data_IF_686020051961
#
_entry.id   IF_686020051961
#
_cell.length_a   1.000
_cell.length_b   1.000
_cell.length_c   1.000
_cell.angle_alpha   90.00
_cell.angle_beta   90.00
_cell.angle_gamma   90.00
#
_symmetry.space_group_name_H-M   'P 1'
#
loop_
_entity.id
_entity.type
_entity.pdbx_description
1 polymer ?
#
# COMPACT_ATOMS: atom_id res chain seq x y z
N UNK A 1 -18.12 9.58 -28.30
CA UNK A 1 -17.42 9.98 -26.85
C UNK A 1 -18.03 9.79 -26.16
N UNK A 2 -17.48 9.79 -24.48
CA UNK A 2 -17.89 9.12 -23.28
C UNK A 2 -17.31 10.08 -22.38
N UNK A 3 -18.42 11.17 -21.65
CA UNK A 3 -17.79 11.54 -20.36
C UNK A 3 -17.85 10.82 -19.41
N UNK A 4 -17.08 10.52 -18.16
CA UNK A 4 -16.68 9.88 -17.27
C UNK A 4 -16.31 10.41 -16.07
N UNK A 5 -16.79 10.53 -15.03
CA UNK A 5 -16.80 11.22 -13.81
C UNK A 5 -16.64 10.36 -12.59
N UNK A 6 -15.73 10.88 -11.66
CA UNK A 6 -15.88 10.40 -10.28
C UNK A 6 -16.59 10.93 -9.19
N UNK A 7 -17.41 10.68 -8.53
CA UNK A 7 -18.31 11.33 -7.17
C UNK A 7 -17.25 10.64 -6.25
N UNK A 8 -16.74 11.71 -5.52
CA UNK A 8 -15.44 11.00 -4.20
C UNK A 8 -17.20 10.89 -2.74
N UNK A 9 -17.82 11.92 -3.02
CA UNK A 9 -18.59 11.92 -1.69
C UNK A 9 -19.63 10.83 -1.88
N UNK A 10 -19.95 10.93 -2.64
CA UNK A 10 -20.92 9.38 -2.78
C UNK A 10 -20.38 8.19 -3.46
N UNK A 11 -18.91 8.06 -3.62
CA UNK A 11 -17.73 6.95 -4.36
C UNK A 11 -19.06 6.15 -5.44
N UNK A 12 -19.06 7.00 -6.39
CA UNK A 12 -19.42 6.42 -7.61
C UNK A 12 -18.94 7.19 -8.70
N UNK A 13 -18.98 6.10 -9.81
CA UNK A 13 -18.73 6.51 -11.20
C UNK A 13 -19.57 6.91 -12.20
N UNK A 14 -19.75 8.03 -13.03
CA UNK A 14 -20.84 8.45 -13.82
C UNK A 14 -20.03 8.20 -15.26
N UNK A 15 -20.94 7.17 -16.02
CA UNK A 15 -20.07 7.49 -17.49
C UNK A 15 -21.60 7.57 -18.16
N UNK A 16 -21.58 8.77 -19.09
CA UNK A 16 -22.57 9.39 -19.97
C UNK A 16 -22.02 9.32 -21.30
N UNK A 17 -22.78 9.56 -22.12
CA UNK A 17 -22.97 9.01 -23.81
C UNK A 17 -22.90 10.72 -24.26
N UNK A 18 -21.94 11.17 -25.44
CA UNK A 18 -21.19 12.07 -25.73
C UNK A 18 -21.82 13.38 -26.07
N UNK A 19 -22.84 14.02 -24.99
CA UNK A 19 -23.32 15.49 -25.76
C UNK A 19 -23.09 15.94 -24.33
N UNK A 20 -22.47 16.79 -24.11
CA UNK A 20 -22.07 17.51 -22.83
C UNK A 20 -23.59 18.51 -22.08
N UNK A 21 -23.75 18.90 -23.38
CA UNK A 21 -25.00 19.77 -23.01
C UNK A 21 -26.53 18.99 -22.65
N UNK A 22 -26.57 18.15 -22.58
CA UNK A 22 -27.70 17.27 -22.30
C UNK A 22 -27.59 16.72 -20.46
N UNK A 23 -26.29 16.52 -20.24
CA UNK A 23 -26.10 16.33 -19.00
C UNK A 23 -27.09 16.63 -18.15
N UNK A 24 -27.36 17.54 -17.81
CA UNK A 24 -28.54 18.41 -16.56
C UNK A 24 -29.63 18.44 -17.29
N UNK A 25 -30.30 17.28 -18.34
CA UNK A 25 -31.62 17.30 -18.55
C UNK A 25 -31.74 15.50 -18.80
N UNK A 26 -30.52 14.79 -18.21
CA UNK A 26 -30.55 13.64 -18.11
C UNK A 26 -31.27 13.07 -16.63
N UNK A 27 -32.37 12.86 -16.33
CA UNK A 27 -33.25 12.13 -15.34
C UNK A 27 -32.80 10.49 -14.57
N UNK A 28 -32.18 10.43 -13.43
CA UNK A 28 -32.06 9.06 -12.80
C UNK A 28 -33.52 8.65 -13.30
N UNK A 29 -33.87 7.32 -13.52
CA UNK A 29 -34.55 6.47 -14.30
C UNK A 29 -34.95 5.22 -13.23
N UNK A 30 -33.76 4.01 -12.92
CA UNK A 30 -33.79 3.56 -11.94
C UNK A 30 -32.31 3.30 -10.87
N UNK A 31 -32.55 2.59 -9.93
CA UNK A 31 -31.82 2.39 -8.68
C UNK A 31 -32.21 1.17 -7.81
N UNK A 32 -29.93 0.17 -8.20
CA UNK A 32 -30.41 -0.89 -7.64
C UNK A 32 -28.72 -0.44 -6.44
N UNK A 33 -28.57 -1.36 -5.88
CA UNK A 33 -27.41 -0.49 -4.79
C UNK A 33 -26.24 -0.72 -5.34
N UNK A 34 -26.29 -1.32 -6.79
CA UNK A 34 -24.73 -1.64 -7.18
C UNK A 34 -25.01 -0.38 -8.33
N UNK A 35 -25.79 -0.19 -9.28
CA UNK A 35 -26.14 0.78 -9.99
C UNK A 35 -26.97 2.02 -10.23
N UNK A 36 -26.96 3.11 -10.75
CA UNK A 36 -28.24 4.13 -11.11
C UNK A 36 -27.79 4.36 -12.85
N UNK A 37 -29.20 4.20 -13.58
CA UNK A 37 -29.42 4.57 -14.59
C UNK A 37 -30.72 5.34 -14.50
N UNK A 38 -29.73 6.24 -16.22
CA UNK A 38 -30.29 7.54 -16.49
C UNK A 38 -30.26 7.87 -18.04
N UNK A 39 -31.40 8.57 -18.53
CA UNK A 39 -32.09 8.64 -19.46
C UNK A 39 -32.94 10.36 -19.65
N UNK A 40 -32.53 10.16 -20.74
CA UNK A 40 -33.22 11.43 -21.57
C UNK A 40 -34.25 11.14 -22.46
N UNK A 41 -35.19 11.56 -23.21
CA UNK A 41 -35.87 11.29 -23.81
C UNK A 41 -36.07 10.06 -24.29
N UNK A 42 -36.64 8.90 -23.38
CA UNK A 42 -36.83 7.63 -23.20
C UNK A 42 -35.81 6.98 -23.86
N UNK A 43 -34.14 7.04 -24.29
CA UNK A 43 -33.12 6.57 -24.06
C UNK A 43 -32.55 6.53 -23.13
N UNK A 44 -31.54 5.82 -22.90
CA UNK A 44 -30.65 5.41 -21.74
C UNK A 44 -29.30 6.01 -22.54
N UNK A 45 -29.34 6.55 -21.48
CA UNK A 45 -27.45 8.05 -22.37
C UNK A 45 -26.60 7.65 -20.70
N UNK A 46 -27.46 7.23 -19.47
CA UNK A 46 -25.63 7.06 -18.83
C UNK A 46 -26.05 6.48 -17.94
N UNK A 47 -24.95 6.07 -17.19
CA UNK A 47 -25.33 4.65 -15.84
C UNK A 47 -24.08 5.46 -14.88
N UNK A 48 -24.53 5.18 -13.17
CA UNK A 48 -23.62 5.48 -12.24
C UNK A 48 -23.31 3.30 -12.22
N UNK A 49 -21.95 3.70 -11.41
CA UNK A 49 -21.83 2.54 -10.90
C UNK A 49 -21.72 3.18 -9.01
N UNK A 50 -22.23 2.79 -8.28
CA UNK A 50 -22.53 2.90 -6.86
C UNK A 50 -21.24 2.04 -6.47
N UNK A 51 -20.49 2.80 -5.01
CA UNK A 51 -19.43 1.94 -3.97
C UNK A 51 -18.48 1.57 -4.97
N UNK A 52 -18.13 2.62 -6.04
CA UNK A 52 -16.88 2.11 -7.08
C UNK A 52 -16.16 1.66 -6.14
N UNK A 53 -15.38 2.38 -5.35
CA UNK A 53 -13.77 1.62 -4.32
C UNK A 53 -14.25 1.64 -3.02
N UNK A 54 -13.75 0.61 -2.45
CA UNK A 54 -13.14 -0.21 -1.63
C UNK A 54 -12.93 0.77 -0.46
N UNK A 55 -13.33 0.91 0.63
CA UNK A 55 -12.83 1.61 1.76
C UNK A 55 -11.40 1.96 2.12
N UNK A 56 -10.39 1.29 1.68
CA UNK A 56 -9.20 1.23 1.70
C UNK A 56 -8.77 1.90 0.66
N UNK A 57 -9.50 2.02 -0.49
CA UNK A 57 -8.99 2.84 -1.70
C UNK A 57 -9.69 4.22 -1.60
N UNK A 58 -10.71 4.35 -0.60
CA UNK A 58 -10.86 5.81 -0.61
C UNK A 58 -10.09 6.35 0.19
N UNK A 59 -9.63 5.92 1.72
CA UNK A 59 -8.65 6.47 2.41
C UNK A 59 -7.48 6.73 1.58
N UNK A 60 -7.17 5.98 0.48
CA UNK A 60 -5.90 6.55 -0.28
C UNK A 60 -6.22 7.49 -1.19
N UNK A 61 -7.03 7.71 -1.53
CA UNK A 61 -7.87 8.51 -2.30
C UNK A 61 -7.70 9.64 -1.51
N UNK A 62 -8.13 10.04 0.01
CA UNK A 62 -8.38 10.69 0.58
C UNK A 62 -7.02 11.63 1.04
N UNK A 63 -6.54 10.36 1.24
CA UNK A 63 -4.80 11.12 1.63
C UNK A 63 -4.13 11.48 0.63
N UNK A 64 -4.20 10.95 -1.07
CA UNK A 64 -3.84 11.99 -2.29
C UNK A 64 -4.42 13.27 -2.35
N UNK A 65 -5.31 13.23 -1.84
CA UNK A 65 -6.02 14.88 -1.73
C UNK A 65 -5.08 15.85 -0.82
N UNK A 66 -4.82 15.37 0.21
CA UNK A 66 -4.34 15.91 1.37
C UNK A 66 -3.11 16.30 1.07
N UNK A 67 -2.59 15.43 0.13
CA UNK A 67 -0.94 16.02 -0.01
C UNK A 67 -1.23 17.06 -1.50
N UNK A 68 -2.17 16.39 -2.16
CA UNK A 68 -2.54 17.27 -3.17
C UNK A 68 -2.71 19.11 -2.26
N UNK A 69 -3.13 19.25 -1.58
CA UNK A 69 -3.52 20.69 -0.76
C UNK A 69 -2.37 20.82 0.22
N UNK A 70 -1.31 19.96 0.33
CA UNK A 70 -0.38 20.07 0.57
C UNK A 70 0.75 21.11 -0.13
N UNK A 71 0.86 20.64 -1.09
CA UNK A 71 1.45 21.23 -2.56
C UNK A 71 1.13 22.53 -2.84
N UNK A 72 -0.34 22.43 -2.97
CA UNK A 72 -1.17 23.38 -3.34
C UNK A 72 -0.51 24.98 -2.38
N UNK A 73 -0.61 24.82 -1.22
CA UNK A 73 -0.18 25.66 0.07
C UNK A 73 0.87 25.49 0.14
N UNK A 74 2.13 24.84 -0.43
CA UNK A 74 3.31 25.57 -0.61
C UNK A 74 3.55 25.76 -1.79
N UNK A 75 2.58 26.25 -2.65
CA UNK A 75 2.81 26.43 -4.35
C UNK A 75 4.10 26.00 -5.05
N UNK A 76 3.84 24.57 -4.60
CA UNK A 76 5.22 23.80 -5.61
C UNK A 76 3.99 23.26 -6.62
N UNK A 77 4.55 23.63 -8.02
CA UNK A 77 3.82 23.14 -9.02
C UNK A 77 4.11 21.48 -9.47
N UNK A 78 2.89 20.52 -9.83
CA UNK A 78 2.77 19.15 -10.27
C UNK A 78 1.75 18.59 -10.48
N UNK A 79 2.06 17.31 -11.83
CA UNK A 79 0.73 16.96 -11.95
C UNK A 79 0.15 15.75 -11.30
N UNK A 80 -1.01 15.66 -10.72
CA UNK A 80 -1.74 14.23 -10.62
C UNK A 80 -1.57 13.53 -11.73
N UNK A 81 -1.04 12.26 -11.58
CA UNK A 81 -1.28 11.00 -12.16
C UNK A 81 -2.07 10.03 -11.68
N UNK A 82 -2.27 10.00 -10.31
CA UNK A 82 -3.79 9.22 -9.83
C UNK A 82 -3.91 7.79 -10.39
N UNK A 83 -4.40 6.99 -9.71
CA UNK A 83 -5.21 5.98 -9.97
C UNK A 83 -6.55 5.46 -11.03
N UNK A 84 -7.21 6.47 -10.79
CA UNK A 84 -8.73 6.62 -12.24
C UNK A 84 -8.33 6.00 -13.26
N UNK A 85 -9.67 5.51 -13.81
CA UNK A 85 -9.98 5.36 -15.35
C UNK A 85 -8.96 6.34 -16.08
N UNK A 86 -8.61 7.58 -16.00
CA UNK A 86 -7.91 8.57 -16.61
C UNK A 86 -6.69 8.89 -16.52
N UNK A 87 -6.22 7.19 -15.61
CA UNK A 87 -4.91 7.96 -15.27
C UNK A 87 -3.78 7.67 -16.61
N UNK A 88 -2.36 8.89 -16.84
CA UNK A 88 -1.50 8.91 -17.17
C UNK A 88 -1.05 7.76 -18.62
N UNK A 89 -1.24 7.20 -19.61
CA UNK A 89 -0.98 6.03 -20.03
C UNK A 89 0.75 5.47 -20.07
N UNK A 90 0.58 4.22 -19.96
CA UNK A 90 2.18 3.38 -19.69
C UNK A 90 2.55 3.15 -20.46
N UNK A 91 3.42 3.10 -21.31
CA UNK A 91 4.53 2.30 -22.03
C UNK A 91 4.32 0.47 -21.51
N UNK A 92 4.98 0.17 -23.12
CA UNK A 92 4.66 -1.15 -22.82
C UNK A 92 6.13 -1.68 -21.64
N UNK A 93 7.20 -0.99 -22.07
CA UNK A 93 8.70 -0.73 -20.89
C UNK A 93 8.21 -0.66 -19.52
N UNK A 94 7.26 0.39 -19.49
CA UNK A 94 6.91 0.76 -18.16
C UNK A 94 6.42 -0.43 -17.00
N UNK A 95 5.26 -1.20 -18.30
CA UNK A 95 4.47 -1.94 -17.56
C UNK A 95 5.56 -3.29 -17.36
N UNK A 96 6.70 -4.10 -17.96
CA UNK A 96 7.21 -4.70 -18.05
C UNK A 96 8.33 -4.61 -16.96
N UNK A 97 8.53 -3.59 -16.13
CA UNK A 97 9.92 -3.73 -15.75
C UNK A 97 9.34 -3.14 -14.42
N UNK A 98 8.23 -2.48 -14.05
CA UNK A 98 7.44 -1.73 -12.33
C UNK A 98 6.32 -2.71 -12.27
N UNK A 99 6.22 -3.98 -12.98
CA UNK A 99 4.73 -4.76 -12.60
C UNK A 99 3.68 -3.52 -12.58
N UNK A 100 3.78 -3.13 -13.15
CA UNK A 100 2.49 -1.64 -13.86
C UNK A 100 2.53 -0.54 -11.80
N UNK A 101 3.44 -0.65 -11.52
CA UNK A 101 3.88 0.18 -10.38
C UNK A 101 3.80 1.97 -10.97
N UNK A 102 3.08 2.61 -10.66
CA UNK A 102 3.12 4.54 -11.23
C UNK A 102 3.04 5.03 -9.86
N UNK A 103 3.77 6.32 -9.64
CA UNK A 103 3.83 7.15 -8.22
C UNK A 103 2.72 7.83 -8.66
N UNK A 104 1.72 8.55 -7.71
CA UNK A 104 0.48 8.82 -7.51
C UNK A 104 1.03 10.96 -7.96
N UNK A 105 2.09 11.35 -8.00
CA UNK A 105 2.17 13.03 -8.57
C UNK A 105 3.76 12.94 -9.22
N UNK A 106 3.66 13.64 -9.62
CA UNK A 106 5.00 14.30 -10.21
C UNK A 106 4.93 15.45 -9.64
N UNK A 107 6.06 16.07 -8.93
CA UNK A 107 5.86 17.09 -8.08
C UNK A 107 7.31 17.73 -8.66
N UNK A 108 7.51 19.32 -9.04
CA UNK A 108 8.77 19.92 -9.66
C UNK A 108 9.10 21.19 -8.36
N UNK A 109 10.33 20.64 -7.80
CA UNK A 109 10.78 21.20 -6.47
C UNK A 109 11.79 21.53 -6.70
N UNK A 110 11.55 23.27 -6.94
CA UNK A 110 12.60 24.34 -6.59
C UNK A 110 13.82 23.98 -5.97
N UNK A 111 15.07 24.47 -7.10
CA UNK A 111 16.71 23.73 -6.28
C UNK A 111 17.04 22.43 -6.24
N UNK A 112 15.44 21.60 -6.30
CA UNK A 112 16.06 20.23 -5.97
C UNK A 112 15.41 19.41 -7.89
N UNK A 113 14.95 19.99 -8.62
CA UNK A 113 13.88 19.34 -9.74
C UNK A 113 12.81 18.57 -9.61
N UNK A 114 12.38 17.55 -10.31
CA UNK A 114 11.34 16.99 -10.83
C UNK A 114 11.18 15.69 -9.61
N UNK A 115 10.47 15.43 -8.46
CA UNK A 115 10.30 13.96 -7.80
C UNK A 115 9.20 13.73 -7.98
N UNK A 116 9.02 12.59 -8.38
CA UNK A 116 7.52 11.68 -8.06
C UNK A 116 7.46 11.16 -6.90
N UNK A 117 6.02 11.57 -6.50
CA UNK A 117 5.55 10.82 -5.18
C UNK A 117 4.19 9.74 -5.19
N UNK A 118 4.97 8.70 -4.24
CA UNK A 118 3.64 7.93 -4.30
C UNK A 118 3.03 7.87 -2.94
N UNK A 119 1.94 8.42 -2.60
CA UNK A 119 1.38 8.79 -1.53
C UNK A 119 0.89 7.05 -0.74
N UNK A 120 0.84 7.45 0.15
CA UNK A 120 0.55 6.16 1.28
C UNK A 120 -0.23 6.74 2.55
N UNK A 121 -1.32 6.12 2.73
CA UNK A 121 -2.44 6.13 3.71
C UNK A 121 -3.03 5.03 4.04
N UNK A 122 -1.93 4.79 5.42
CA UNK A 122 -1.99 3.63 6.26
C UNK A 122 -1.70 3.84 7.22
N UNK A 123 -2.38 2.78 8.18
CA UNK A 123 -2.55 2.16 9.50
C UNK A 123 -1.21 1.78 10.16
N UNK A 124 -0.56 2.72 11.22
CA UNK A 124 0.60 2.31 11.41
C UNK A 124 0.25 0.70 11.91
N UNK A 125 1.60 -0.16 12.19
CA UNK A 125 1.68 -1.56 12.68
C UNK A 125 2.61 -1.83 13.94
N UNK A 126 2.71 -2.41 14.86
CA UNK A 126 3.85 -2.67 15.88
C UNK A 126 4.61 -4.13 15.41
N UNK A 127 5.55 -4.34 16.15
CA UNK A 127 5.99 -5.71 16.29
C UNK A 127 5.16 -6.28 17.69
N UNK A 128 5.15 -7.73 17.41
CA UNK A 128 4.92 -8.34 18.65
C UNK A 128 5.37 -8.49 19.97
N UNK A 129 4.58 -7.56 21.13
CA UNK A 129 5.18 -6.67 22.31
C UNK A 129 5.86 -5.18 22.20
N UNK A 130 5.92 -4.83 21.07
CA UNK A 130 6.16 -3.07 21.34
C UNK A 130 4.98 -2.54 21.38
N UNK A 131 5.46 -1.28 21.88
CA UNK A 131 3.78 0.30 21.80
C UNK A 131 4.21 0.48 20.56
N UNK A 132 5.55 0.80 20.01
CA UNK A 132 5.69 1.57 18.77
C UNK A 132 5.09 1.06 17.48
N UNK A 133 4.70 1.98 16.94
CA UNK A 133 4.04 2.06 15.82
C UNK A 133 4.71 2.20 14.36
N UNK A 134 5.04 1.08 13.20
CA UNK A 134 5.83 1.76 12.75
C UNK A 134 4.91 2.00 10.55
N UNK A 135 5.05 2.74 10.18
CA UNK A 135 4.79 2.58 8.86
C UNK A 135 5.11 1.80 8.27
N UNK A 136 4.45 1.01 6.98
CA UNK A 136 4.96 -0.66 6.66
C UNK A 136 5.09 -0.33 4.91
N UNK A 137 5.96 -1.12 3.86
CA UNK A 137 5.77 -1.01 2.93
C UNK A 137 5.67 -2.55 2.37
N UNK A 138 5.14 -3.32 1.39
CA UNK A 138 5.06 -4.93 1.18
C UNK A 138 7.31 -4.44 0.06
N UNK A 139 7.71 -5.93 0.17
CA UNK A 139 8.86 -5.87 -0.30
C UNK A 139 8.60 -5.60 -1.91
N UNK A 140 7.88 -6.44 -1.64
CA UNK A 140 7.69 -6.05 -3.91
C UNK A 140 7.29 -4.69 -4.07
N UNK A 141 6.26 -4.05 -3.54
CA UNK A 141 6.16 -2.68 -3.55
C UNK A 141 7.55 -1.69 -3.12
N UNK A 142 8.35 -1.67 -2.61
CA UNK A 142 9.28 -1.45 -2.48
C UNK A 142 10.02 -1.49 -3.67
N UNK A 143 10.71 -2.84 -4.43
CA UNK A 143 11.01 -3.10 -5.38
C UNK A 143 10.52 -3.14 -6.68
N UNK A 144 9.29 -2.91 -6.96
CA UNK A 144 8.63 -2.18 -8.15
C UNK A 144 8.68 -0.75 -7.88
N UNK A 145 9.16 0.37 -6.96
CA UNK A 145 9.25 1.73 -6.95
C UNK A 145 10.60 1.84 -7.15
N UNK A 146 11.70 1.01 -6.90
CA UNK A 146 13.18 1.37 -7.07
C UNK A 146 13.72 0.82 -8.53
N UNK A 147 12.43 -0.24 -9.30
CA UNK A 147 12.99 -0.33 -10.54
C UNK A 147 11.62 0.85 -11.25
N UNK A 148 10.89 1.39 -10.74
CA UNK A 148 10.49 2.69 -11.71
C UNK A 148 11.23 3.97 -11.29
N UNK A 149 11.94 3.90 -10.00
CA UNK A 149 12.99 4.89 -10.17
C UNK A 149 14.30 4.99 -11.35
N UNK A 150 15.07 3.94 -11.00
CA UNK A 150 15.79 3.14 -12.01
C UNK A 150 15.32 3.66 -13.80
N UNK A 151 13.99 3.33 -13.86
CA UNK A 151 13.43 2.97 -15.28
C UNK A 151 13.43 4.40 -16.23
N UNK A 152 12.86 5.87 -15.26
CA UNK A 152 12.45 6.85 -15.57
C UNK A 152 13.02 7.60 -15.05
N UNK A 153 14.27 7.33 -14.20
CA UNK A 153 15.79 8.56 -14.08
C UNK A 153 15.37 9.64 -13.40
N UNK A 154 14.16 9.49 -12.59
CA UNK A 154 13.51 10.16 -11.49
C UNK A 154 13.61 10.19 -10.40
N UNK A 155 13.63 10.38 -9.11
CA UNK A 155 13.93 10.72 -7.82
C UNK A 155 12.62 10.08 -7.48
N UNK A 156 12.41 9.02 -6.54
CA UNK A 156 11.01 8.32 -6.08
C UNK A 156 11.06 8.96 -4.75
N UNK A 157 9.82 9.12 -4.08
CA UNK A 157 9.87 9.74 -2.87
C UNK A 157 8.41 8.86 -2.49
N UNK A 158 7.86 8.70 -1.10
CA UNK A 158 7.07 8.31 -0.31
C UNK A 158 6.30 9.29 0.46
N UNK A 159 5.14 9.52 0.53
CA UNK A 159 4.32 10.78 1.51
C UNK A 159 3.30 9.70 2.39
N UNK A 160 3.61 9.40 3.53
CA UNK A 160 3.01 8.54 4.43
C UNK A 160 2.23 9.62 4.97
N UNK A 161 1.12 8.94 5.48
CA UNK A 161 -0.05 9.32 6.35
C UNK A 161 -0.41 8.77 7.22
N UNK A 162 -0.93 8.52 8.59
CA UNK A 162 -1.22 7.73 9.20
C UNK A 162 -2.84 7.72 9.05
N UNK A 163 -3.73 6.76 8.54
CA UNK A 163 -4.76 6.80 8.28
C UNK A 163 -5.94 7.30 9.86
N UNK A 164 -5.12 7.02 10.74
CA UNK A 164 -6.00 7.59 11.90
C UNK A 164 -6.17 8.94 12.14
N UNK A 165 -4.82 9.45 11.16
CA UNK A 165 -5.00 11.25 10.88
C UNK A 165 -5.77 11.83 10.06
N UNK A 166 -6.37 11.26 9.27
CA UNK A 166 -7.17 11.83 8.54
C UNK A 166 -8.31 12.35 8.94
N UNK A 167 -8.61 12.60 9.63
CA UNK A 167 -9.89 13.34 10.96
C UNK A 167 -9.18 14.73 11.22
N UNK A 168 -7.99 14.99 10.99
CA UNK A 168 -6.89 15.55 12.13
C UNK A 168 -6.41 16.31 10.85
N UNK A 169 -5.88 17.96 11.14
CA UNK A 169 -4.59 18.74 10.45
C UNK A 169 -3.51 17.45 9.56
N UNK A 170 -3.20 17.02 8.61
CA UNK A 170 -2.70 15.45 8.38
C UNK A 170 -1.33 15.92 8.42
N UNK A 171 -0.22 15.24 9.14
CA UNK A 171 0.64 14.94 9.73
C UNK A 171 1.87 14.10 8.50
N UNK A 172 1.91 14.49 7.46
CA UNK A 172 2.91 13.51 6.12
C UNK A 172 4.49 13.36 6.71
N UNK A 173 4.59 11.94 6.53
CA UNK A 173 6.19 11.75 6.90
C UNK A 173 7.09 11.12 5.32
N UNK A 174 7.69 11.71 5.17
CA UNK A 174 8.71 11.84 3.91
C UNK A 174 9.63 10.87 3.91
N UNK A 175 10.14 10.14 2.44
CA UNK A 175 11.17 9.24 2.55
C UNK A 175 11.40 9.06 1.12
N UNK A 176 12.23 9.21 1.10
CA UNK A 176 12.66 8.64 -0.63
C UNK A 176 13.02 7.15 -0.49
N UNK A 177 12.61 6.37 -1.48
CA UNK A 177 13.07 4.85 -1.95
C UNK A 177 14.29 4.69 -2.00
N UNK A 178 15.85 5.47 -1.86
CA UNK A 178 17.29 5.24 -1.88
C UNK A 178 17.24 5.34 -0.21
N UNK A 179 16.79 5.96 0.64
CA UNK A 179 16.45 6.00 1.93
C UNK A 179 16.06 4.43 2.13
N UNK A 180 15.31 4.12 1.72
CA UNK A 180 14.48 2.41 1.60
C UNK A 180 14.97 1.48 1.86
N UNK A 181 15.56 1.60 0.21
CA UNK A 181 16.95 0.58 -0.09
C UNK A 181 18.15 0.72 0.64
N UNK A 182 18.56 1.86 1.26
CA UNK A 182 20.43 1.83 1.80
C UNK A 182 19.72 0.96 3.28
N UNK A 183 18.33 1.01 3.67
CA UNK A 183 18.05 0.28 5.19
C UNK A 183 18.16 -0.62 4.82
N UNK A 184 17.46 -1.93 3.85
CA UNK A 184 17.41 -2.75 3.63
C UNK A 184 18.29 -3.58 3.13
N UNK A 185 19.30 -2.72 2.50
CA UNK A 185 20.69 -3.43 2.57
C UNK A 185 21.49 -3.83 3.63
N UNK A 186 21.26 -2.90 4.74
CA UNK A 186 22.48 -2.73 6.01
C UNK A 186 21.42 -3.90 6.91
N UNK A 187 20.24 -3.70 7.03
CA UNK A 187 19.76 -4.98 7.66
C UNK A 187 20.05 -6.19 7.21
N UNK A 188 20.07 -6.38 5.96
CA UNK A 188 19.88 -7.74 5.14
C UNK A 188 22.01 -8.42 5.91
N UNK A 189 22.80 -7.60 5.19
CA UNK A 189 23.83 -7.97 6.01
C UNK A 189 23.91 -7.97 7.54
N UNK A 190 22.79 -7.88 8.34
CA UNK A 190 22.81 -8.60 10.06
C UNK A 190 22.09 -9.64 10.08
N UNK A 191 21.87 -10.24 9.15
CA UNK A 191 20.93 -11.46 9.06
C UNK A 191 21.88 -12.75 9.31
N UNK A 192 21.44 -13.81 9.97
CA UNK A 192 22.76 -14.82 10.18
C UNK A 192 23.09 -15.60 8.66
N UNK A 193 21.84 -15.46 7.79
CA UNK A 193 21.63 -15.71 7.02
C UNK A 193 20.70 -15.21 5.44
N UNK A 194 20.67 -15.41 4.54
CA UNK A 194 19.93 -14.84 3.84
C UNK A 194 18.37 -15.53 3.18
N UNK A 195 18.22 -16.90 3.94
CA UNK A 195 17.19 -17.37 4.21
C UNK A 195 16.05 -16.80 4.99
N UNK A 196 16.51 -16.35 6.55
CA UNK A 196 15.53 -15.67 7.05
C UNK A 196 15.44 -14.28 6.76
N UNK A 197 16.36 -13.65 5.90
CA UNK A 197 16.26 -12.30 5.68
C UNK A 197 15.08 -12.35 4.65
N UNK A 198 14.98 -13.21 3.45
CA UNK A 198 14.06 -13.54 2.27
C UNK A 198 12.89 -14.32 2.78
N UNK A 199 12.26 -14.10 3.83
CA UNK A 199 11.16 -14.17 4.52
C UNK A 199 10.34 -13.18 4.85
N UNK A 200 11.21 -11.92 5.27
CA UNK A 200 10.47 -10.64 5.33
C UNK A 200 10.06 -10.21 3.82
N UNK A 201 8.34 -10.47 4.17
CA UNK A 201 7.39 -9.98 2.69
C UNK A 201 6.98 -8.45 3.17
N UNK A 202 7.02 -7.99 4.61
CA UNK A 202 6.68 -6.61 4.86
C UNK A 202 7.63 -5.97 6.03
N UNK A 203 7.98 -4.71 5.10
CA UNK A 203 9.51 -3.84 5.72
C UNK A 203 8.61 -2.97 6.74
N UNK A 204 8.83 -3.25 8.14
CA UNK A 204 7.67 -1.69 9.31
C UNK A 204 9.22 -0.81 9.47
N UNK A 205 9.13 0.31 8.45
CA UNK A 205 9.41 1.33 8.49
C UNK A 205 10.11 2.44 10.15
N UNK A 206 11.17 2.39 10.69
CA UNK A 206 11.92 3.10 11.33
C UNK A 206 11.09 4.76 11.31
N UNK A 207 10.45 5.56 12.72
CA UNK A 207 10.36 6.56 12.45
C UNK A 207 11.44 7.90 11.88
N UNK A 208 12.92 6.95 12.23
CA UNK A 208 14.05 8.14 12.11
C UNK A 208 14.51 8.14 11.11
N UNK A 209 13.61 7.48 10.31
CA UNK A 209 13.72 7.62 8.57
C UNK A 209 13.49 8.53 7.91
N UNK A 210 12.38 8.79 8.30
CA UNK A 210 11.23 9.82 7.79
C UNK A 210 11.68 11.73 8.21
N UNK A 211 11.09 12.21 7.21
CA UNK A 211 11.41 13.81 7.66
C UNK A 211 9.53 14.40 7.85
N UNK A 212 9.18 14.47 9.12
CA UNK A 212 8.03 14.97 9.35
C UNK A 212 7.34 16.35 8.66
N UNK A 213 6.83 16.62 8.10
CA UNK A 213 6.03 17.66 6.78
C UNK A 213 4.48 17.86 7.90
N UNK A 214 4.64 19.28 8.22
CA UNK A 214 3.28 19.72 8.73
C UNK A 214 2.94 20.51 8.18
N UNK A 215 3.29 21.77 7.98
CA UNK A 215 2.24 22.93 7.14
C UNK A 215 3.53 22.79 5.68
N UNK A 216 5.02 22.99 6.20
CA UNK A 216 5.83 23.68 5.03
C UNK A 216 6.69 22.11 4.94
N UNK A 217 6.71 22.15 3.22
CA UNK A 217 7.40 21.30 3.10
C UNK A 217 9.24 21.34 2.66
N UNK A 218 9.70 20.25 3.50
CA UNK A 218 10.78 20.66 3.83
C UNK A 218 11.64 19.19 3.15
N UNK A 219 12.99 18.87 2.50
CA UNK A 219 13.45 17.85 2.12
C UNK A 219 14.95 18.05 2.92
N UNK A 220 15.11 16.96 3.33
CA UNK A 220 16.41 16.44 3.61
C UNK A 220 16.86 16.01 2.52
N UNK A 221 18.45 16.51 2.18
CA UNK A 221 19.25 16.20 0.85
C UNK A 221 20.27 15.65 1.38
N UNK A 222 21.13 14.68 0.70
CA UNK A 222 21.85 13.45 1.39
C UNK A 222 21.63 12.11 1.72
N UNK A 223 22.44 11.85 1.95
CA UNK A 223 22.02 9.96 2.94
C UNK A 223 21.94 10.47 4.21
N UNK A 224 20.73 10.42 4.59
CA UNK A 224 20.34 10.11 5.88
C UNK A 224 21.63 8.76 6.65
N UNK A 225 22.46 9.34 7.49
CA UNK A 225 22.72 8.19 8.25
C UNK A 225 22.00 7.43 9.36
N UNK A 226 22.19 6.47 8.48
CA UNK A 226 21.64 5.20 9.64
C UNK A 226 22.31 4.27 10.14
N UNK A 227 21.78 4.52 11.59
CA UNK A 227 22.91 3.49 12.98
C UNK A 227 22.82 2.83 12.73
N UNK A 228 23.90 1.61 13.20
CA UNK A 228 24.04 0.41 13.66
C UNK A 228 23.26 -0.27 14.03
N UNK A 229 22.86 0.34 15.51
CA UNK A 229 22.00 0.41 16.29
C UNK A 229 20.65 0.38 16.29
N UNK A 230 20.15 1.20 15.51
CA UNK A 230 18.79 1.24 14.59
C UNK A 230 18.69 -0.15 13.76
N UNK A 231 19.59 -0.71 13.10
CA UNK A 231 19.62 -1.69 11.95
C UNK A 231 19.49 -2.93 12.79
N UNK A 232 20.20 -3.08 13.89
CA UNK A 232 20.14 -4.47 15.04
C UNK A 232 19.06 -4.54 15.41
N UNK A 233 18.52 -3.29 16.33
CA UNK A 233 17.34 -3.46 16.63
C UNK A 233 16.03 -3.87 15.80
N UNK A 234 16.15 -3.23 14.43
CA UNK A 234 15.07 -3.69 13.70
C UNK A 234 15.12 -5.18 12.96
N UNK A 235 16.71 -5.72 12.57
CA UNK A 235 16.91 -7.16 13.06
C UNK A 235 16.02 -8.19 13.17
N UNK A 236 16.65 -7.64 14.57
CA UNK A 236 15.88 -8.50 15.93
C UNK A 236 14.77 -8.27 16.25
N UNK A 237 14.24 -7.45 16.13
CA UNK A 237 13.03 -7.22 15.88
C UNK A 237 12.17 -8.45 15.03
N UNK A 238 12.81 -8.23 13.71
CA UNK A 238 11.75 -8.79 12.23
C UNK A 238 11.89 -10.44 12.60
N UNK A 239 13.46 -10.78 13.29
CA UNK A 239 13.82 -12.62 13.27
C UNK A 239 12.85 -12.85 14.70
N UNK A 240 12.53 -12.50 15.83
CA UNK A 240 11.26 -12.76 17.05
C UNK A 240 10.44 -12.49 16.07
N UNK A 241 9.81 -11.26 15.61
CA UNK A 241 8.25 -11.62 14.60
C UNK A 241 8.24 -13.19 13.71
N UNK A 242 8.99 -13.07 12.69
CA UNK A 242 9.10 -14.37 12.24
C UNK A 242 8.76 -15.49 12.92
N UNK A 243 9.84 -15.82 14.00
CA UNK A 243 9.67 -17.02 15.12
C UNK A 243 8.25 -16.79 15.68
N UNK A 244 7.97 -15.70 16.27
CA UNK A 244 6.65 -15.92 16.80
C UNK A 244 5.09 -16.39 15.67
N UNK A 245 5.36 -15.59 14.78
CA UNK A 245 4.33 -16.04 13.45
C UNK A 245 4.68 -17.69 13.31
N UNK A 246 5.69 -18.36 12.97
CA UNK A 246 5.97 -19.30 13.04
C UNK A 246 4.60 -20.22 13.89
N UNK A 247 5.07 -20.03 15.52
CA UNK A 247 4.92 -20.78 16.62
C UNK A 247 3.40 -20.43 16.41
N UNK A 248 2.70 -19.29 16.06
CA UNK A 248 1.03 -19.29 16.12
C UNK A 248 0.76 -20.03 15.06
N UNK A 249 1.39 -19.91 13.71
CA UNK A 249 1.05 -20.87 12.57
C UNK A 249 0.33 -22.10 13.36
N UNK A 250 1.91 -22.77 14.09
CA UNK A 250 1.94 -24.19 14.37
C UNK A 250 0.92 -24.05 15.13
N UNK A 251 0.32 -23.36 16.34
CA UNK A 251 -0.73 -23.73 17.53
C UNK A 251 -1.42 -23.42 17.11
N UNK A 252 -2.03 -22.60 16.00
CA UNK A 252 -3.21 -22.56 14.75
C UNK A 252 -3.96 -23.96 14.33
N UNK A 253 -3.09 -24.44 13.94
CA UNK A 253 -2.98 -26.12 13.10
C UNK A 253 -3.13 -27.13 14.38
N UNK A 254 -2.63 -26.91 15.49
CA UNK A 254 -3.02 -27.95 16.50
C UNK A 254 -4.03 -28.18 16.77
N UNK A 255 -4.51 -26.81 17.20
CA UNK A 255 -5.98 -26.36 17.83
C UNK A 255 -6.90 -26.27 17.18
N UNK A 256 -7.38 -26.30 15.56
CA UNK A 256 -8.41 -26.08 14.73
C UNK A 256 -8.13 -26.97 13.74
N UNK A 257 -9.41 -26.99 13.39
CA UNK A 257 -9.46 -27.84 12.01
C UNK A 257 -9.00 -26.90 10.53
N UNK A 258 -7.56 -26.81 10.08
CA UNK A 258 -7.26 -25.76 9.08
C UNK A 258 -7.60 -26.59 7.97
N UNK A 259 -7.84 -25.83 6.63
CA UNK A 259 -7.13 -26.43 5.48
C UNK A 259 -6.23 -25.00 4.97
N UNK A 260 -5.44 -25.50 3.89
CA UNK A 260 -5.18 -24.48 3.46
C UNK A 260 -5.17 -23.22 3.43
N UNK A 261 -5.90 -22.92 2.23
CA UNK A 261 -6.53 -21.53 1.98
C UNK A 261 -7.66 -20.94 2.95
N UNK A 262 -7.91 -21.58 4.13
CA UNK A 262 -8.59 -21.11 5.24
C UNK A 262 -7.50 -20.56 6.22
N UNK A 263 -6.31 -21.16 6.44
CA UNK A 263 -5.84 -21.06 8.01
C UNK A 263 -5.68 -19.40 8.25
N UNK A 264 -5.07 -18.60 6.81
CA UNK A 264 -4.92 -17.47 7.21
C UNK A 264 -6.29 -16.67 8.41
N UNK A 265 -7.32 -16.92 7.86
CA UNK A 265 -8.76 -16.22 8.51
C UNK A 265 -8.93 -16.53 9.77
N UNK A 266 -8.42 -18.29 9.85
CA UNK A 266 -8.61 -18.99 11.11
C UNK A 266 -7.99 -18.00 11.97
N UNK A 267 -6.21 -18.02 11.48
CA UNK A 267 -5.15 -17.32 12.72
C UNK A 267 -5.62 -16.46 13.16
N UNK A 268 -6.34 -15.09 12.20
CA UNK A 268 -6.90 -13.88 12.68
C UNK A 268 -8.40 -14.27 13.57
N UNK A 269 -9.10 -15.02 13.28
CA UNK A 269 -10.03 -15.13 14.32
C UNK A 269 -9.48 -15.77 15.40
N UNK A 270 -8.69 -16.46 15.80
CA UNK A 270 -8.50 -17.19 16.60
C UNK A 270 -7.06 -16.43 17.64
N UNK A 271 -6.02 -15.94 16.74
CA UNK A 271 -5.01 -15.17 18.30
C UNK A 271 -5.34 -14.20 17.98
N UNK A 272 -6.84 -12.84 17.75
CA UNK A 272 -6.42 -11.72 17.41
C UNK A 272 -5.65 -10.66 17.41
N UNK A 273 -4.60 -11.34 16.43
CA UNK A 273 -3.10 -10.44 16.58
C UNK A 273 -3.66 -9.38 15.69
N UNK A 274 -2.80 -8.03 16.14
CA UNK A 274 -2.61 -6.78 14.97
C UNK A 274 -1.72 -6.56 14.34
N UNK A 275 -0.32 -7.29 14.95
CA UNK A 275 1.04 -6.61 14.40
C UNK A 275 1.53 -7.20 13.01
N UNK A 276 0.67 -8.28 12.66
CA UNK A 276 0.70 -8.41 11.24
C UNK A 276 -0.09 -8.81 10.06
N UNK A 277 0.05 -8.66 8.76
CA UNK A 277 -0.56 -8.71 7.56
C UNK A 277 -0.74 -10.46 7.21
N UNK A 278 -1.91 -10.42 6.61
CA UNK A 278 -2.48 -11.62 5.88
C UNK A 278 -1.12 -12.46 5.25
N UNK A 279 -0.98 -11.13 4.48
CA UNK A 279 0.35 -11.78 2.97
C UNK A 279 1.80 -12.33 3.58
N UNK A 280 1.70 -12.07 5.11
CA UNK A 280 3.10 -12.31 5.93
C UNK A 280 2.92 -13.92 6.51
N UNK A 281 1.36 -13.93 7.05
CA UNK A 281 1.24 -15.37 7.23
C UNK A 281 0.92 -16.26 6.38
N UNK A 282 0.39 -15.98 5.14
CA UNK A 282 0.47 -17.22 3.96
C UNK A 282 1.60 -17.20 3.38
N UNK A 283 2.51 -16.35 3.36
CA UNK A 283 4.14 -16.35 2.95
C UNK A 283 4.57 -17.57 3.64
N UNK A 284 4.96 -17.10 5.19
CA UNK A 284 5.38 -18.44 6.01
C UNK A 284 4.91 -19.79 6.24
N UNK A 285 3.50 -19.95 6.03
CA UNK A 285 2.87 -21.16 5.81
C UNK A 285 3.40 -21.55 4.38
N UNK A 286 3.43 -20.92 3.54
CA UNK A 286 4.04 -21.61 1.90
C UNK A 286 5.13 -22.00 2.47
N UNK A 287 5.86 -21.22 2.85
CA UNK A 287 7.80 -21.49 3.37
C UNK A 287 7.41 -22.90 4.37
N UNK A 288 6.61 -22.98 5.10
CA UNK A 288 6.53 -24.17 6.29
C UNK A 288 6.06 -25.63 5.83
N UNK A 289 5.20 -25.51 4.54
CA UNK A 289 4.90 -26.33 3.68
C UNK A 289 6.19 -27.50 2.61
N UNK A 290 6.92 -25.85 1.85
CA UNK A 290 7.97 -26.30 1.50
C UNK A 290 9.22 -27.02 1.88
N UNK A 291 9.61 -26.57 3.42
CA UNK A 291 10.25 -27.32 4.01
C UNK A 291 10.01 -27.93 4.84
N UNK A 292 9.13 -28.82 4.65
CA UNK A 292 8.24 -29.96 5.33
C UNK A 292 7.94 -29.93 6.42
N UNK A 293 7.61 -28.85 7.38
CA UNK A 293 7.56 -28.60 9.09
C UNK A 293 5.92 -28.68 8.90
N UNK A 294 4.57 -28.35 8.37
CA UNK A 294 3.77 -28.69 7.57
C UNK A 294 3.52 -29.46 6.50
N UNK A 295 2.66 -30.64 6.66
CA UNK A 295 1.98 -31.58 6.18
C UNK A 295 0.64 -30.93 5.30
N UNK A 296 1.40 -30.75 4.13
CA UNK A 296 0.28 -30.22 3.06
C UNK A 296 -0.28 -31.39 1.77
N UNK A 297 -1.76 -32.02 2.04
CA UNK A 297 -2.25 -33.05 0.94
C UNK A 297 -3.72 -31.86 0.30
N UNK A 298 -4.02 -32.29 -0.63
CA UNK A 298 -5.10 -31.29 -1.65
C UNK A 298 -6.37 -31.82 -0.26
N UNK A 299 -6.96 -30.78 -0.08
CA UNK A 299 -8.33 -30.94 0.42
C UNK A 299 -8.60 -31.67 1.70
N UNK A 300 -7.41 -32.17 2.00
CA UNK A 300 -6.72 -32.28 3.59
C UNK A 300 -6.55 -30.69 4.70
N UNK A 301 -6.95 -31.40 5.81
CA UNK A 301 -6.87 -30.39 7.07
C UNK A 301 -4.99 -30.65 6.82
N UNK A 302 -4.44 -29.29 7.35
CA UNK A 302 -3.20 -29.04 7.75
C UNK A 302 -2.76 -30.19 8.68
N UNK A 303 -1.43 -30.71 9.12
CA UNK A 303 -0.55 -31.27 10.15
C UNK A 303 0.44 -30.75 10.41
N UNK A 304 1.38 -30.51 11.35
CA UNK A 304 2.56 -30.68 11.58
C UNK A 304 3.51 -31.97 11.34
N UNK A 305 4.40 -31.84 10.58
CA UNK A 305 5.06 -33.30 10.13
C UNK A 305 5.60 -33.82 11.74
N UNK A 306 5.24 -34.99 11.97
CA UNK A 306 5.55 -35.82 12.72
C UNK A 306 4.36 -35.87 14.35
N UNK A 307 3.59 -34.77 14.18
CA UNK A 307 2.72 -34.62 15.29
C UNK A 307 1.19 -35.67 14.36
#
# INVERSE_FOLDING_TARGET
MSYIDFDIENNSIFISRGDSRNRNKIKKTDCTDDFTFYEYNGKSEAISFNNFLSLREQDGLKGEIEFKKLLEKNNIPYLYIGQGPFGIERSGVLLDNTKSKRADFLANIKDLGTILFDVKCRSKISFHKGDEKYFYLYISEINALMNLQKAILMPVWLAFLDRNELKNIPTFYFISISTVSNFIEQISKKYPNNEEFEEITLLRLPIELFTEIEEKIIFEVGHKNISEELCEKHTELNIALNRRLKDEIKNTIRNNKCYKSYLSNSFFEYTQINYCQKNEVDFLLKKMIEVNIIEYKSHQILRIFGE
#
